data_IF_019244401757
#
_entry.id   IF_019244401757
#
_cell.length_a   1.000
_cell.length_b   1.000
_cell.length_c   1.000
_cell.angle_alpha   90.00
_cell.angle_beta   90.00
_cell.angle_gamma   90.00
#
_symmetry.space_group_name_H-M   'P 1'
#
loop_
_entity.id
_entity.type
_entity.pdbx_description
1 polymer ?
#
# COMPACT_ATOMS: atom_id res chain seq x y z
N UNK A 1 68.96 12.41 34.01
CA UNK A 1 67.49 12.54 34.51
C UNK A 1 66.70 12.42 33.08
N UNK A 2 65.59 11.09 33.44
CA UNK A 2 64.65 10.51 32.28
C UNK A 2 63.40 11.04 33.16
N UNK A 3 62.46 11.82 32.36
CA UNK A 3 61.33 11.79 32.55
C UNK A 3 60.92 10.61 31.18
N UNK A 4 59.49 9.97 32.07
CA UNK A 4 58.87 9.42 31.06
C UNK A 4 58.39 10.12 29.85
N UNK A 5 57.85 9.57 28.90
CA UNK A 5 56.42 10.02 27.98
C UNK A 5 55.34 8.98 28.49
N UNK A 6 54.37 9.88 28.77
CA UNK A 6 53.27 9.21 29.30
C UNK A 6 52.38 8.69 27.91
N UNK A 7 52.07 7.73 27.42
CA UNK A 7 51.49 7.47 25.99
C UNK A 7 49.93 7.34 26.79
N UNK A 8 49.33 8.28 26.29
CA UNK A 8 47.57 8.40 26.71
C UNK A 8 46.71 6.84 25.65
N UNK A 9 46.64 6.22 26.48
CA UNK A 9 45.74 5.44 25.52
C UNK A 9 44.27 6.01 25.13
N UNK A 10 44.03 6.64 24.55
CA UNK A 10 42.79 7.06 23.69
C UNK A 10 41.90 5.70 23.26
N UNK A 11 41.09 4.92 23.99
CA UNK A 11 40.02 4.37 23.47
C UNK A 11 38.82 5.02 22.88
N UNK A 12 38.87 5.30 22.02
CA UNK A 12 37.43 5.64 21.61
C UNK A 12 36.61 4.34 21.72
N UNK A 13 35.41 4.28 21.84
CA UNK A 13 34.36 3.53 21.41
C UNK A 13 34.19 3.61 20.37
N UNK A 14 33.85 2.40 19.70
CA UNK A 14 33.20 2.65 18.11
C UNK A 14 31.47 2.63 18.71
N UNK A 15 31.16 3.23 18.73
CA UNK A 15 29.56 3.32 19.00
C UNK A 15 29.58 2.94 17.24
N UNK A 16 29.08 1.64 16.80
CA UNK A 16 28.96 1.11 15.94
C UNK A 16 26.93 1.24 16.05
N UNK A 17 26.78 2.82 15.85
CA UNK A 17 25.21 2.87 16.02
C UNK A 17 24.69 2.05 14.78
N UNK A 18 24.09 0.47 15.03
CA UNK A 18 23.48 -0.11 14.38
C UNK A 18 22.05 0.59 13.92
N UNK A 19 22.21 1.87 12.49
CA UNK A 19 21.87 2.69 11.76
C UNK A 19 20.54 1.19 11.13
N UNK A 20 20.05 0.63 11.86
CA UNK A 20 18.56 -0.45 11.38
C UNK A 20 18.48 0.09 10.14
N UNK A 21 18.80 -0.38 8.71
CA UNK A 21 18.74 -0.27 7.54
C UNK A 21 16.93 0.06 7.75
N UNK A 22 16.46 1.37 7.70
CA UNK A 22 14.91 2.06 7.52
C UNK A 22 14.76 1.14 6.10
N UNK A 23 14.56 0.28 5.67
CA UNK A 23 13.51 -0.41 5.15
C UNK A 23 12.16 0.17 5.13
N UNK A 24 11.90 1.71 3.64
CA UNK A 24 10.49 2.01 4.12
C UNK A 24 10.14 1.21 3.80
N UNK A 25 8.92 1.17 4.16
CA UNK A 25 7.71 0.37 4.53
C UNK A 25 6.34 0.71 3.37
N UNK A 26 6.44 -0.50 2.36
CA UNK A 26 5.26 -0.58 1.68
C UNK A 26 4.02 -0.36 2.50
N UNK A 27 2.88 0.44 2.03
CA UNK A 27 1.94 0.85 2.30
C UNK A 27 0.99 -0.75 2.72
N UNK A 28 1.21 -1.32 0.98
CA UNK A 28 0.45 -2.13 0.31
C UNK A 28 0.98 -3.73 0.47
N UNK A 29 0.25 -4.66 0.89
CA UNK A 29 0.46 -6.11 0.96
C UNK A 29 -0.35 -6.89 0.06
N UNK A 30 0.49 -7.33 -1.03
CA UNK A 30 -0.17 -8.46 -1.49
C UNK A 30 -0.30 -9.99 -1.12
N UNK A 31 -1.24 -10.54 -2.08
CA UNK A 31 -1.52 -12.20 -1.75
C UNK A 31 -0.34 -12.59 -2.03
N UNK A 32 0.44 -13.53 -1.34
CA UNK A 32 1.36 -14.60 -0.85
C UNK A 32 2.67 -13.58 -1.18
N UNK A 33 2.75 -12.36 -0.50
CA UNK A 33 3.70 -11.52 0.43
C UNK A 33 3.50 -11.71 1.60
N UNK A 34 4.57 -11.38 2.67
CA UNK A 34 4.46 -11.69 3.86
C UNK A 34 4.84 -10.80 4.65
N UNK A 35 4.70 -10.20 5.50
CA UNK A 35 5.02 -9.55 6.91
C UNK A 35 5.92 -9.93 8.09
N UNK A 36 7.53 -9.78 7.85
CA UNK A 36 8.02 -10.92 8.61
C UNK A 36 7.88 -10.38 9.88
N UNK A 37 8.39 -10.69 10.94
CA UNK A 37 8.67 -10.42 12.53
C UNK A 37 9.74 -9.54 12.13
N UNK A 38 9.50 -8.31 12.97
CA UNK A 38 10.25 -6.55 12.21
C UNK A 38 10.28 -5.78 11.88
N UNK A 39 9.62 -6.16 10.60
CA UNK A 39 9.11 -5.25 9.67
C UNK A 39 7.01 -4.72 9.84
N UNK A 40 7.16 -3.73 9.36
CA UNK A 40 6.18 -2.97 8.91
C UNK A 40 5.57 -2.06 7.79
N UNK A 41 4.29 -1.87 8.08
CA UNK A 41 3.61 -1.29 6.72
C UNK A 41 3.48 0.07 7.25
N UNK A 42 3.73 1.17 6.48
CA UNK A 42 3.48 2.64 6.94
C UNK A 42 3.29 3.41 6.00
N UNK A 43 2.09 4.24 6.81
CA UNK A 43 1.64 5.58 5.55
C UNK A 43 1.60 6.75 6.53
N UNK A 44 1.88 7.29 6.14
CA UNK A 44 2.01 8.90 7.16
C UNK A 44 2.44 8.55 8.82
N UNK A 45 1.82 8.96 9.60
CA UNK A 45 1.86 8.24 10.69
C UNK A 45 1.13 7.11 11.46
N UNK A 46 0.75 6.65 10.57
CA UNK A 46 0.53 5.21 10.68
C UNK A 46 0.96 4.09 10.44
N UNK A 47 1.33 2.96 11.09
CA UNK A 47 2.40 1.94 10.86
C UNK A 47 1.17 1.04 11.66
N UNK A 48 1.57 -0.77 10.63
CA UNK A 48 0.96 -2.13 11.22
C UNK A 48 2.65 -2.57 11.55
N UNK A 49 2.62 -2.81 12.18
CA UNK A 49 4.15 -3.69 12.08
C UNK A 49 3.68 -5.03 13.19
N UNK A 50 4.83 -6.02 12.46
CA UNK A 50 4.80 -7.48 12.92
C UNK A 50 6.10 -7.46 13.74
N UNK A 51 5.71 -7.44 15.32
CA UNK A 51 6.62 -7.31 16.02
C UNK A 51 7.36 -8.90 16.14
N UNK A 52 8.86 -8.72 16.96
CA UNK A 52 9.34 -9.61 17.08
C UNK A 52 9.22 -10.58 18.39
N UNK A 53 8.35 -10.21 19.25
CA UNK A 53 7.22 -11.26 20.11
C UNK A 53 5.90 -12.17 19.60
N UNK A 54 5.84 -12.02 18.35
CA UNK A 54 4.73 -12.50 17.28
C UNK A 54 3.31 -11.63 17.74
N UNK A 55 3.43 -10.49 18.08
CA UNK A 55 2.32 -9.67 18.08
C UNK A 55 1.92 -8.87 16.99
N UNK A 56 0.94 -8.37 16.53
CA UNK A 56 0.65 -7.75 15.11
C UNK A 56 -0.35 -6.19 15.56
N UNK A 57 0.36 -5.55 15.62
CA UNK A 57 0.11 -4.18 16.38
C UNK A 57 -0.15 -2.86 14.78
N UNK A 58 -1.22 -2.19 15.09
CA UNK A 58 -1.44 -0.64 14.38
C UNK A 58 -1.14 0.02 15.10
N UNK A 59 -0.45 1.17 14.62
CA UNK A 59 -0.14 2.58 15.58
C UNK A 59 -0.13 3.30 14.84
N UNK A 60 -0.98 5.06 15.76
CA UNK A 60 -0.68 5.82 15.48
C UNK A 60 0.19 6.57 15.80
N UNK A 61 1.32 6.79 15.36
CA UNK A 61 2.78 7.21 15.90
C UNK A 61 3.08 6.45 16.65
N UNK A 62 3.32 6.23 17.72
CA UNK A 62 3.46 5.46 19.09
C UNK A 62 2.75 4.44 20.09
N UNK A 63 1.41 5.38 19.45
CA UNK A 63 0.21 4.68 20.15
C UNK A 63 -0.26 3.78 19.37
N UNK A 64 -0.67 2.19 20.31
CA UNK A 64 -1.63 1.67 19.57
C UNK A 64 -2.31 2.03 19.44
N UNK A 65 -3.12 1.83 18.40
CA UNK A 65 -4.80 1.64 18.23
C UNK A 65 -5.84 0.86 17.50
N UNK A 66 -4.94 -0.69 17.41
CA UNK A 66 -5.58 -1.82 17.30
C UNK A 66 -4.41 -3.04 17.23
N UNK A 67 -4.94 -4.09 17.75
CA UNK A 67 -3.65 -5.42 17.57
C UNK A 67 -4.40 -6.84 18.02
N UNK A 68 -3.64 -7.71 17.25
CA UNK A 68 -4.46 -8.95 16.90
C UNK A 68 -4.37 -10.20 18.14
N UNK A 69 -3.79 -9.45 19.31
CA UNK A 69 -3.62 -9.75 20.73
C UNK A 69 -2.96 -11.10 20.75
N UNK A 70 -1.55 -11.60 19.69
CA UNK A 70 -0.86 -13.11 19.43
C UNK A 70 0.69 -12.64 20.47
N UNK A 71 0.96 -11.56 21.23
CA UNK A 71 2.39 -11.66 21.80
C UNK A 71 2.42 -13.10 22.83
N UNK A 72 3.82 -13.16 22.58
CA UNK A 72 4.46 -14.77 23.15
C UNK A 72 3.80 -15.89 22.70
N UNK A 73 2.97 -15.98 21.56
CA UNK A 73 2.60 -17.48 21.46
C UNK A 73 3.54 -18.00 20.43
N UNK A 74 4.66 -17.78 20.32
CA UNK A 74 6.12 -18.00 19.39
C UNK A 74 6.64 -17.33 19.22
N UNK A 75 7.66 -17.66 17.92
CA UNK A 75 8.80 -17.25 17.10
C UNK A 75 8.42 -16.74 16.15
N UNK A 76 9.24 -16.05 15.12
CA UNK A 76 9.39 -16.28 13.72
C UNK A 76 7.62 -16.13 13.11
N UNK A 77 7.13 -15.37 13.81
CA UNK A 77 6.09 -14.76 13.25
C UNK A 77 5.97 -13.93 11.89
N UNK A 78 4.71 -14.21 11.19
CA UNK A 78 4.70 -13.62 10.34
C UNK A 78 3.01 -13.28 9.97
N UNK A 79 2.89 -12.12 9.33
CA UNK A 79 1.58 -11.75 8.80
C UNK A 79 1.23 -12.23 7.16
N UNK A 80 0.70 -12.53 6.37
CA UNK A 80 0.31 -13.21 5.22
C UNK A 80 -0.84 -12.98 4.84
N UNK A 81 -1.10 -12.20 3.56
CA UNK A 81 -2.91 -12.46 3.02
C UNK A 81 -2.67 -13.97 2.04
N UNK A 82 -3.71 -14.45 1.88
CA UNK A 82 -3.81 -15.75 1.52
C UNK A 82 -4.56 -15.49 0.06
N UNK A 83 -4.12 -16.63 -0.53
CA UNK A 83 -4.97 -16.46 -2.10
C UNK A 83 -7.04 -16.36 -1.80
N UNK A 84 -7.02 -16.84 -0.68
CA UNK A 84 -8.96 -16.52 -0.63
C UNK A 84 -9.22 -15.35 0.42
N UNK A 85 -7.96 -14.10 0.61
CA UNK A 85 -8.34 -13.21 1.20
C UNK A 85 -8.56 -12.99 2.49
N UNK A 86 -8.08 -14.07 2.98
CA UNK A 86 -8.20 -14.35 4.54
C UNK A 86 -6.70 -13.86 5.09
N UNK A 87 -6.61 -12.90 5.94
CA UNK A 87 -5.53 -12.17 6.32
C UNK A 87 -4.75 -12.63 7.82
N UNK A 88 -4.38 -13.17 8.33
CA UNK A 88 -3.49 -14.53 9.25
C UNK A 88 -2.01 -13.97 9.81
N UNK A 89 -2.41 -14.13 11.21
CA UNK A 89 -0.41 -14.18 12.36
C UNK A 89 -0.14 -15.92 11.85
N UNK A 90 0.65 -15.93 11.37
CA UNK A 90 1.07 -17.38 11.59
C UNK A 90 2.56 -17.40 12.22
N UNK A 91 2.64 -18.50 12.71
CA UNK A 91 3.89 -18.73 13.36
C UNK A 91 4.02 -20.21 12.40
N UNK A 92 5.38 -20.34 11.53
CA UNK A 92 5.34 -21.05 10.42
C UNK A 92 4.21 -21.70 9.40
N UNK A 93 4.92 -22.85 8.88
CA UNK A 93 3.50 -23.27 7.63
C UNK A 93 2.01 -23.33 8.85
N UNK A 94 2.23 -24.16 10.27
CA UNK A 94 0.81 -24.92 10.17
C UNK A 94 0.20 -24.33 11.39
N UNK A 95 0.81 -23.46 11.69
CA UNK A 95 0.48 -22.75 13.47
C UNK A 95 -0.67 -20.92 12.95
N UNK A 96 -1.68 -21.08 12.63
CA UNK A 96 -2.66 -19.89 12.85
C UNK A 96 -2.65 -19.41 13.91
N UNK A 97 -1.66 -18.24 14.22
CA UNK A 97 -2.38 -17.37 15.78
C UNK A 97 -3.26 -16.49 15.84
N UNK A 98 -3.65 -15.99 14.46
CA UNK A 98 -4.93 -14.64 14.32
C UNK A 98 -5.44 -14.96 13.01
N UNK A 99 -6.64 -15.08 12.48
CA UNK A 99 -7.40 -14.91 11.42
C UNK A 99 -8.23 -13.75 11.28
N UNK A 100 -8.31 -12.81 10.45
CA UNK A 100 -9.55 -11.87 10.13
C UNK A 100 -10.64 -12.64 9.81
N UNK A 101 -10.92 -13.79 9.36
CA UNK A 101 -11.83 -15.40 9.44
C UNK A 101 -13.05 -14.81 8.15
N UNK A 102 -12.64 -13.71 7.54
CA UNK A 102 -13.21 -13.41 6.26
C UNK A 102 -12.58 -14.32 5.27
N UNK A 103 -13.17 -14.95 4.22
CA UNK A 103 -12.61 -15.92 3.54
C UNK A 103 -13.84 -15.78 2.00
N UNK A 104 -13.10 -15.70 1.06
CA UNK A 104 -13.46 -15.51 -0.33
C UNK A 104 -13.15 -16.44 -1.46
N UNK A 105 -13.36 -16.29 -2.73
CA UNK A 105 -12.88 -17.02 -3.78
C UNK A 105 -11.09 -17.16 -3.91
N UNK A 106 -10.83 -18.28 -4.69
CA UNK A 106 -9.42 -17.68 -4.47
C UNK A 106 -9.15 -16.88 -5.74
N UNK A 107 -8.11 -16.03 -5.39
CA UNK A 107 -7.58 -14.77 -6.18
C UNK A 107 -6.58 -14.06 -6.08
N UNK A 108 -6.32 -13.15 -6.48
CA UNK A 108 -5.31 -11.87 -5.99
C UNK A 108 -6.09 -10.77 -5.32
N UNK A 109 -5.45 -10.79 -4.14
CA UNK A 109 -5.86 -9.36 -3.34
C UNK A 109 -4.98 -8.33 -2.48
N UNK A 110 -5.22 -7.49 -2.08
CA UNK A 110 -4.32 -6.48 -1.33
C UNK A 110 -4.77 -6.04 -0.12
N UNK A 111 -3.84 -6.09 1.09
CA UNK A 111 -4.33 -5.70 2.14
C UNK A 111 -3.42 -3.67 2.06
N UNK A 112 -4.25 -2.88 2.42
CA UNK A 112 -3.90 -1.59 2.22
C UNK A 112 -3.89 -0.68 3.92
N UNK A 113 -3.07 -0.20 4.04
CA UNK A 113 -3.04 0.74 5.07
C UNK A 113 -3.09 2.11 4.75
N UNK A 114 -4.48 2.37 5.13
CA UNK A 114 -4.63 4.28 4.11
C UNK A 114 -4.18 4.96 5.59
N UNK A 115 -4.06 6.34 4.92
CA UNK A 115 -3.38 7.65 5.30
C UNK A 115 -4.41 8.45 6.41
N UNK A 116 -5.24 7.38 7.15
CA UNK A 116 -6.24 7.79 8.23
C UNK A 116 -6.25 6.46 8.81
N UNK A 117 -5.18 5.82 8.64
CA UNK A 117 -5.08 4.59 9.38
C UNK A 117 -6.22 3.86 9.53
N UNK A 118 -6.51 3.36 8.21
CA UNK A 118 -7.52 2.20 8.24
C UNK A 118 -6.89 1.28 7.52
N UNK A 119 -6.79 0.09 8.47
CA UNK A 119 -6.34 -1.41 7.78
C UNK A 119 -7.63 -2.30 6.79
N UNK A 120 -7.65 -2.04 5.35
CA UNK A 120 -8.71 -2.77 4.56
C UNK A 120 -8.27 -3.43 3.65
N UNK A 121 -8.94 -4.94 3.61
CA UNK A 121 -8.61 -5.97 2.57
C UNK A 121 -9.60 -5.91 1.27
N UNK A 122 -9.04 -5.20 0.41
CA UNK A 122 -9.56 -5.00 -1.37
C UNK A 122 -9.60 -6.72 -2.02
N UNK A 123 -10.77 -6.97 -2.33
CA UNK A 123 -10.57 -8.30 -3.24
C UNK A 123 -10.22 -8.46 -4.25
N UNK A 124 -10.64 -9.11 -5.20
CA UNK A 124 -9.54 -9.56 -5.96
C UNK A 124 -9.33 -8.80 -6.94
N UNK A 125 -8.03 -8.75 -7.83
CA UNK A 125 -7.80 -7.74 -8.76
C UNK A 125 -8.49 -8.34 -9.82
N UNK A 126 -9.52 -6.98 -10.57
CA UNK A 126 -10.62 -7.00 -11.47
C UNK A 126 -10.04 -6.53 -12.87
N UNK A 127 -8.63 -5.58 -12.90
CA UNK A 127 -8.24 -5.27 -13.98
C UNK A 127 -6.35 -4.88 -13.41
N UNK A 128 -5.86 -5.44 -14.81
CA UNK A 128 -4.42 -4.43 -15.24
C UNK A 128 -4.40 -4.01 -16.23
N UNK A 129 -3.36 -2.76 -16.56
CA UNK A 129 -2.90 -2.36 -17.63
C UNK A 129 -2.56 -3.44 -18.26
N UNK A 130 -2.47 -2.92 -19.63
CA UNK A 130 -1.86 -3.96 -20.63
C UNK A 130 -0.58 -4.05 -21.09
N UNK A 131 0.07 -3.18 -20.48
CA UNK A 131 1.84 -2.86 -20.54
C UNK A 131 2.17 -4.56 -19.62
N UNK A 132 3.54 -4.78 -20.26
CA UNK A 132 4.38 -6.05 -20.05
C UNK A 132 4.61 -5.80 -18.51
N UNK A 133 5.33 -6.00 -17.69
CA UNK A 133 5.86 -6.18 -16.69
C UNK A 133 7.11 -6.14 -16.54
N UNK A 134 7.62 -4.53 -16.05
CA UNK A 134 8.98 -4.17 -15.89
C UNK A 134 9.97 -5.55 -15.15
N UNK A 135 10.93 -5.74 -15.74
CA UNK A 135 12.01 -6.14 -15.12
C UNK A 135 13.30 -5.73 -14.80
N UNK A 136 12.54 -4.53 -13.98
CA UNK A 136 14.07 -3.94 -13.21
C UNK A 136 14.68 -4.47 -11.90
N UNK A 137 16.27 -4.27 -11.85
CA UNK A 137 16.65 -4.71 -10.74
C UNK A 137 16.38 -3.47 -9.61
N UNK A 138 15.29 -3.80 -8.47
CA UNK A 138 15.27 -2.93 -7.33
C UNK A 138 16.30 -2.05 -7.03
N UNK A 139 15.98 -0.91 -7.49
CA UNK A 139 17.03 0.07 -6.81
C UNK A 139 15.64 0.35 -5.37
N UNK A 140 17.27 0.65 -4.22
CA UNK A 140 16.67 1.29 -3.16
C UNK A 140 15.71 1.71 -2.65
N UNK A 141 15.55 3.11 -4.04
CA UNK A 141 15.08 4.19 -3.90
C UNK A 141 14.08 4.36 -3.25
N UNK A 142 14.08 4.93 -1.93
CA UNK A 142 13.01 5.33 -1.03
C UNK A 142 11.89 5.90 -1.71
N UNK A 143 10.82 5.01 -1.68
CA UNK A 143 9.59 5.28 -1.59
C UNK A 143 8.66 5.99 -1.14
N UNK A 144 8.77 7.27 -1.63
CA UNK A 144 7.66 8.37 -0.91
C UNK A 144 6.91 9.39 -1.44
N UNK A 145 6.00 8.62 -2.31
CA UNK A 145 4.74 9.35 -2.92
C UNK A 145 3.50 8.47 -3.01
N UNK A 146 2.17 8.97 -3.26
CA UNK A 146 1.48 8.40 -2.80
C UNK A 146 1.18 7.30 -4.28
N UNK A 147 0.72 6.11 -4.12
CA UNK A 147 0.49 4.98 -5.34
C UNK A 147 -0.23 4.45 -5.54
N UNK A 148 -1.76 4.72 -4.81
CA UNK A 148 -2.78 4.35 -4.59
C UNK A 148 -4.14 5.07 -4.92
N UNK A 149 -4.84 4.60 -5.53
CA UNK A 149 -5.87 5.86 -6.05
C UNK A 149 -7.05 4.79 -5.50
N UNK A 150 -8.21 5.71 -4.86
CA UNK A 150 -9.22 5.18 -3.90
C UNK A 150 -10.21 5.23 -5.01
N UNK A 151 -11.30 4.52 -4.75
CA UNK A 151 -12.50 5.00 -5.46
C UNK A 151 -13.43 6.04 -4.99
N UNK A 152 -13.95 6.90 -5.85
CA UNK A 152 -14.17 7.54 -5.61
C UNK A 152 -13.02 9.56 -5.50
N UNK A 153 -11.77 8.87 -6.00
CA UNK A 153 -11.35 10.22 -5.95
C UNK A 153 -11.08 10.46 -7.38
N UNK A 154 -10.42 11.73 -7.69
CA UNK A 154 -9.78 12.18 -8.46
C UNK A 154 -8.24 12.76 -8.92
N UNK A 155 -8.16 11.93 -10.24
CA UNK A 155 -6.58 11.78 -10.34
C UNK A 155 -6.49 12.93 -11.56
N UNK A 156 -6.31 13.96 -11.38
CA UNK A 156 -5.81 15.20 -12.62
C UNK A 156 -4.44 16.11 -12.35
N UNK A 157 -4.14 16.24 -13.23
CA UNK A 157 -2.88 17.48 -12.67
C UNK A 157 -3.00 18.31 -11.79
N UNK A 158 -1.94 19.16 -11.23
CA UNK A 158 -0.76 18.23 -11.10
C UNK A 158 -0.57 17.73 -9.96
N UNK A 159 -1.63 16.42 -9.81
CA UNK A 159 -1.50 15.20 -8.86
C UNK A 159 -1.03 14.06 -9.93
N UNK A 160 -0.34 13.16 -9.32
CA UNK A 160 -0.03 12.32 -10.04
C UNK A 160 0.43 10.59 -9.13
N UNK A 161 0.30 9.69 -9.07
CA UNK A 161 1.08 8.89 -8.78
C UNK A 161 2.10 8.25 -9.02
N UNK A 162 2.74 7.57 -8.19
CA UNK A 162 4.29 7.79 -8.39
C UNK A 162 4.78 6.20 -7.08
N UNK A 163 5.39 5.26 -7.91
CA UNK A 163 5.89 3.96 -7.19
C UNK A 163 7.20 3.96 -7.98
N UNK A 164 8.55 4.49 -7.36
CA UNK A 164 9.54 4.28 -7.36
C UNK A 164 9.86 5.36 -8.54
N UNK A 165 10.34 4.78 -9.86
CA UNK A 165 10.16 5.03 -11.02
C UNK A 165 8.99 5.08 -11.98
N UNK A 166 7.96 4.73 -11.77
CA UNK A 166 7.22 4.62 -12.18
C UNK A 166 6.08 5.72 -11.50
N UNK A 167 5.45 6.37 -12.55
CA UNK A 167 4.41 7.34 -12.73
C UNK A 167 3.12 7.54 -13.02
N UNK A 168 2.30 7.31 -12.57
CA UNK A 168 0.89 7.36 -13.62
C UNK A 168 0.55 9.06 -13.35
N UNK A 169 0.61 9.56 -14.39
CA UNK A 169 0.19 10.87 -14.79
C UNK A 169 -0.65 11.37 -16.04
N UNK A 170 -1.03 12.78 -16.29
CA UNK A 170 -2.02 13.19 -17.66
C UNK A 170 -1.06 13.80 -18.24
N UNK A 171 -0.46 13.96 -19.41
CA UNK A 171 0.30 14.16 -20.54
C UNK A 171 -0.60 14.96 -21.41
N UNK A 172 -0.91 15.93 -21.47
CA UNK A 172 -2.02 16.77 -22.72
C UNK A 172 -3.54 15.62 -22.88
N UNK A 173 -3.58 15.89 -21.58
CA UNK A 173 -4.99 14.78 -21.30
C UNK A 173 -5.01 13.00 -21.22
N UNK A 174 -3.45 13.08 -22.17
CA UNK A 174 -3.78 11.30 -21.99
C UNK A 174 -2.86 10.66 -20.75
N UNK A 175 -4.01 9.72 -20.16
CA UNK A 175 -3.32 9.76 -19.00
C UNK A 175 -2.16 8.12 -19.30
N UNK A 176 -1.28 8.40 -18.65
CA UNK A 176 -0.30 7.76 -18.87
C UNK A 176 0.88 7.02 -17.96
N UNK A 177 1.20 5.70 -18.25
CA UNK A 177 2.14 5.11 -17.05
C UNK A 177 3.54 5.51 -18.04
N UNK A 178 4.78 6.49 -16.96
CA UNK A 178 5.81 6.51 -17.66
C UNK A 178 6.54 5.88 -16.19
N UNK A 179 7.68 5.46 -17.23
CA UNK A 179 9.20 5.28 -16.32
C UNK A 179 9.95 6.70 -16.86
N UNK A 180 10.23 7.32 -15.37
CA UNK A 180 10.69 8.78 -15.29
C UNK A 180 12.46 8.68 -15.79
N UNK A 181 13.04 7.57 -15.45
CA UNK A 181 14.45 7.04 -15.26
C UNK A 181 14.76 6.83 -16.69
N UNK A 182 14.00 6.50 -17.79
CA UNK A 182 14.52 6.23 -19.50
C UNK A 182 12.97 6.94 -20.22
N UNK A 183 12.20 7.86 -19.42
CA UNK A 183 11.39 8.41 -20.33
C UNK A 183 10.43 7.82 -21.25
N UNK A 184 10.38 6.77 -21.13
CA UNK A 184 9.54 5.84 -21.65
C UNK A 184 8.23 5.74 -21.52
N UNK A 185 7.10 5.56 -22.49
CA UNK A 185 5.60 5.70 -22.09
C UNK A 185 5.46 4.12 -21.97
N UNK A 186 5.25 3.59 -21.03
CA UNK A 186 4.77 2.06 -20.59
C UNK A 186 3.44 1.91 -21.16
N UNK A 187 2.38 2.35 -20.69
CA UNK A 187 0.68 2.08 -20.76
C UNK A 187 0.30 3.94 -20.89
N UNK A 188 -0.98 3.54 -22.12
CA UNK A 188 -1.48 4.93 -22.11
C UNK A 188 -3.16 4.68 -22.61
N UNK A 189 -4.01 5.71 -22.14
CA UNK A 189 -5.43 5.75 -23.02
C UNK A 189 -5.64 6.16 -23.76
N UNK A 190 -4.71 7.13 -24.67
CA UNK A 190 -4.87 7.68 -26.05
C UNK A 190 -5.70 8.39 -25.93
N UNK A 191 -6.17 9.09 -24.95
CA UNK A 191 -7.20 10.10 -24.94
C UNK A 191 -7.00 11.34 -25.26
N UNK A 192 -7.58 11.99 -26.11
CA UNK A 192 -7.47 13.64 -26.61
C UNK A 192 -8.57 14.85 -25.84
N UNK A 193 -8.33 15.66 -25.14
CA UNK A 193 -9.20 16.78 -24.37
C UNK A 193 -8.66 18.09 -24.30
N UNK A 194 -9.08 19.03 -23.88
CA UNK A 194 -8.47 20.32 -23.31
C UNK A 194 -8.19 19.98 -21.85
N UNK A 195 -9.07 19.11 -21.31
CA UNK A 195 -8.43 18.76 -19.77
C UNK A 195 -8.91 17.53 -19.50
N UNK A 196 -8.67 16.49 -18.45
CA UNK A 196 -9.32 15.26 -18.19
C UNK A 196 -8.92 15.07 -16.63
N UNK A 197 -9.92 14.02 -16.07
CA UNK A 197 -9.24 13.88 -15.03
C UNK A 197 -9.56 12.11 -15.00
N UNK A 198 -8.80 11.34 -14.26
CA UNK A 198 -9.49 9.25 -13.94
C UNK A 198 -9.98 9.95 -13.12
N UNK A 199 -10.56 8.24 -12.85
CA UNK A 199 -11.28 8.41 -11.65
C UNK A 199 -11.89 6.97 -11.69
N UNK A 200 -11.45 6.55 -10.33
CA UNK A 200 -11.71 4.59 -10.11
C UNK A 200 -13.03 4.87 -9.94
N UNK A 201 -14.22 4.29 -10.07
CA UNK A 201 -15.62 4.82 -10.06
C UNK A 201 -15.96 3.62 -9.06
N UNK A 202 -16.98 3.56 -8.18
CA UNK A 202 -17.26 2.84 -7.25
C UNK A 202 -18.00 1.55 -7.91
N UNK A 203 -17.92 1.16 -9.26
CA UNK A 203 -17.86 0.09 -9.12
C UNK A 203 -16.80 -0.81 -9.86
N UNK A 204 -15.36 -0.03 -9.90
CA UNK A 204 -14.33 -0.74 -9.84
C UNK A 204 -14.01 -0.75 -11.45
N UNK A 205 -14.36 0.39 -12.38
CA UNK A 205 -14.33 0.96 -13.61
C UNK A 205 -13.12 2.02 -13.48
N UNK A 206 -11.93 1.73 -13.78
CA UNK A 206 -10.84 3.50 -13.83
C UNK A 206 -11.56 3.64 -15.28
N UNK A 207 -12.11 4.89 -14.86
CA UNK A 207 -12.43 6.27 -16.12
C UNK A 207 -11.26 7.21 -16.57
N UNK A 208 -11.19 7.70 -17.79
CA UNK A 208 -10.48 9.10 -18.20
C UNK A 208 -12.12 9.97 -17.98
N UNK A 209 -12.45 11.26 -18.43
CA UNK A 209 -13.22 11.97 -18.29
C UNK A 209 -12.88 13.30 -18.59
N UNK A 210 -13.87 13.66 -19.42
CA UNK A 210 -14.06 15.09 -19.32
C UNK A 210 -15.02 15.97 -19.27
N UNK A 211 -15.01 16.65 -18.41
CA UNK A 211 -16.18 17.64 -17.61
C UNK A 211 -17.60 16.63 -17.84
N UNK A 212 -17.24 15.33 -17.03
CA UNK A 212 -18.36 14.39 -16.84
C UNK A 212 -18.54 13.23 -18.22
N UNK A 213 -17.76 13.54 -19.61
CA UNK A 213 -17.70 12.74 -20.68
C UNK A 213 -17.11 11.96 -20.23
N UNK A 214 -17.60 10.47 -20.58
CA UNK A 214 -16.13 9.69 -20.79
C UNK A 214 -15.31 9.79 -22.38
N UNK A 215 -14.09 9.58 -21.74
CA UNK A 215 -12.93 9.42 -22.99
C UNK A 215 -12.53 8.32 -23.56
N UNK A 216 -12.51 7.15 -21.80
CA UNK A 216 -11.83 5.82 -21.89
C UNK A 216 -12.31 5.27 -20.69
N UNK A 217 -12.73 4.26 -20.82
CA UNK A 217 -13.17 3.00 -19.74
C UNK A 217 -12.61 1.91 -19.77
N UNK A 218 -11.82 1.42 -18.56
CA UNK A 218 -11.23 -0.10 -18.39
C UNK A 218 -11.92 -1.17 -19.10
N UNK A 219 -13.24 -1.09 -18.84
CA UNK A 219 -14.58 -1.79 -18.98
C UNK A 219 -15.09 -2.95 -18.30
N UNK A 220 -14.05 -3.05 -16.85
CA UNK A 220 -14.08 -4.07 -16.21
C UNK A 220 -15.12 -3.37 -15.10
N UNK A 221 -16.12 -4.01 -14.75
CA UNK A 221 -16.86 -3.57 -13.67
C UNK A 221 -16.90 -4.84 -12.57
N UNK A 222 -17.41 -4.58 -11.66
CA UNK A 222 -17.90 -5.39 -10.26
C UNK A 222 -19.00 -4.82 -9.48
N UNK A 223 -19.36 -5.26 -8.49
CA UNK A 223 -20.57 -5.11 -7.46
C UNK A 223 -19.79 -3.69 -7.48
N UNK A 224 -20.50 -2.40 -6.50
CA UNK A 224 -21.19 -1.47 -5.96
C UNK A 224 -19.95 -1.82 -4.44
N UNK A 225 -19.60 -0.46 -4.57
CA UNK A 225 -18.18 -0.56 -3.08
C UNK A 225 -16.92 0.20 -3.32
N UNK A 226 -16.12 -0.06 -2.27
CA UNK A 226 -14.93 0.72 -2.33
C UNK A 226 -13.63 -0.47 -3.33
N UNK A 227 -13.02 0.19 -4.00
CA UNK A 227 -11.99 0.05 -4.81
C UNK A 227 -10.63 0.70 -4.47
N UNK A 228 -9.36 0.27 -4.89
CA UNK A 228 -7.98 0.82 -5.37
C UNK A 228 -7.50 0.28 -6.68
N UNK A 229 -6.89 1.35 -7.37
CA UNK A 229 -5.96 0.95 -8.13
C UNK A 229 -4.77 1.44 -7.46
N UNK A 230 -3.53 0.61 -7.89
CA UNK A 230 -2.09 0.23 -7.32
C UNK A 230 -1.07 0.36 -8.62
N UNK A 231 -0.53 1.71 -8.39
CA UNK A 231 0.43 1.47 -9.37
C UNK A 231 1.59 0.90 -8.70
N UNK A 232 2.17 -0.45 -9.47
CA UNK A 232 3.12 -1.42 -8.52
C UNK A 232 5.02 -1.56 -8.66
N UNK A 233 5.55 -1.65 -8.45
CA UNK A 233 6.75 -2.24 -8.51
C UNK A 233 7.37 -2.90 -10.08
N UNK A 234 6.46 -3.66 -10.69
CA UNK A 234 6.61 -4.20 -12.20
C UNK A 234 5.85 -2.96 -13.57
N UNK A 235 5.44 -1.77 -12.95
CA UNK A 235 5.25 -0.67 -13.48
C UNK A 235 3.68 -0.62 -14.77
N UNK A 236 2.85 -1.77 -13.77
CA UNK A 236 1.47 -1.97 -14.15
C UNK A 236 0.27 -1.41 -13.30
N UNK A 237 -0.24 -0.81 -13.53
CA UNK A 237 -1.57 -0.71 -12.71
C UNK A 237 -2.56 -1.48 -12.48
N UNK A 238 -2.64 -2.34 -11.50
CA UNK A 238 -3.72 -3.26 -10.64
C UNK A 238 -4.50 -2.52 -10.17
N UNK A 239 -6.05 -3.20 -10.38
CA UNK A 239 -7.23 -2.75 -9.91
C UNK A 239 -7.73 -3.64 -9.27
N UNK A 240 -8.14 -3.37 -7.71
CA UNK A 240 -8.39 -4.47 -6.71
C UNK A 240 -9.93 -3.87 -5.94
N UNK A 241 -10.67 -5.01 -5.16
CA UNK A 241 -11.90 -4.68 -4.96
C UNK A 241 -13.00 -5.86 -5.56
N UNK A 242 -14.11 -5.64 -4.55
CA UNK A 242 -14.63 -4.28 -3.30
C UNK A 242 -13.92 -4.79 -2.53
N UNK A 243 -14.05 -4.03 -1.06
CA UNK A 243 -13.37 -3.94 -0.16
C UNK A 243 -14.34 -5.51 1.13
N UNK A 244 -13.50 -5.99 1.36
CA UNK A 244 -14.04 -7.52 1.97
C UNK A 244 -13.66 -7.53 3.50
N UNK A 245 -13.02 -7.00 3.91
CA UNK A 245 -12.88 -6.52 5.47
C UNK A 245 -11.71 -5.23 6.22
N UNK A 246 -11.90 -4.73 6.91
CA UNK A 246 -11.25 -3.65 7.67
C UNK A 246 -11.37 -3.99 9.17
N UNK A 247 -10.28 -3.51 9.63
CA UNK A 247 -9.90 -3.79 11.37
C UNK A 247 -10.94 -3.19 12.47
N UNK A 248 -11.80 -1.86 11.66
CA UNK A 248 -12.56 -1.09 12.78
C UNK A 248 -13.89 -1.48 12.77
N UNK A 249 -14.28 -3.01 12.00
CA UNK A 249 -15.35 -3.47 12.18
C UNK A 249 -16.42 -2.86 10.75
N UNK A 250 -16.55 -1.70 10.70
CA UNK A 250 -17.80 -0.61 9.52
C UNK A 250 -17.37 -1.43 8.31
N UNK A 251 -18.51 -2.53 8.04
CA UNK A 251 -18.42 -2.96 7.06
C UNK A 251 -19.98 -1.55 6.06
N UNK A 252 -20.28 -0.87 6.46
CA UNK A 252 -21.18 0.04 6.56
C UNK A 252 -21.09 1.73 7.17
N UNK A 253 -20.78 2.37 5.91
CA UNK A 253 -20.71 3.94 5.94
C UNK A 253 -19.61 4.49 4.79
N UNK A 254 -19.10 3.90 3.69
CA UNK A 254 -18.72 4.40 2.17
C UNK A 254 -19.77 4.83 1.56
N UNK A 255 -20.92 5.34 1.76
CA UNK A 255 -22.07 5.70 1.14
C UNK A 255 -22.71 7.10 2.21
N UNK A 256 -22.33 8.36 1.40
CA UNK A 256 -22.90 9.55 1.81
C UNK A 256 -22.44 10.44 3.38
N UNK A 257 -22.01 11.38 2.85
CA UNK A 257 -22.23 12.48 3.43
C UNK A 257 -22.53 12.33 5.18
N UNK A 258 -21.52 12.33 6.72
CA UNK A 258 -21.07 12.75 7.22
C UNK A 258 -21.88 14.19 7.97
N UNK A 259 -23.11 14.70 7.92
CA UNK A 259 -23.01 15.59 8.76
C UNK A 259 -22.74 15.62 10.39
N UNK A 260 -21.80 16.03 11.23
CA UNK A 260 -21.65 16.36 12.20
C UNK A 260 -22.84 16.62 13.12
N UNK A 261 -23.40 15.87 14.14
CA UNK A 261 -24.27 16.54 14.98
C UNK A 261 -23.41 17.01 16.24
N UNK A 262 -24.15 18.86 16.29
CA UNK A 262 -23.51 19.36 17.09
C UNK A 262 -24.24 18.74 18.59
N UNK A 263 -23.08 19.02 19.16
CA UNK A 263 -22.80 18.82 20.91
C UNK A 263 -24.13 19.87 21.53
N UNK A 264 -25.31 19.81 22.66
CA UNK A 264 -25.55 20.27 23.42
C UNK A 264 -24.95 19.85 24.63
#
# INVERSE_FOLDING_TARGET
MAFPIAVALLVFPAIVGLLSPYATADYVLFTGEVLMAGQNLTNGQYRLAMQANCDLILYEGEIPIWGANTVGRGDDCYLGLKQNGELVVRRGVHYTLWSSSIKSKKGKYALVLDGNGRLGIYGQRRWTSSNQKEVGLLDGSTVTTEYVLFSGDRLMPPRKLKYKNYELEFMRCNLVIKDDQSERILWQTSTDARSCYARLETDGELTVKHKGQLLWGSNRKGSNGPYIAVLRFDGRLDVFGPLRWTHDGHHDSLSSNASFPSKI
#
